data_IF_129780910407
#
_entry.id   IF_129780910407
#
_cell.length_a   1.000
_cell.length_b   1.000
_cell.length_c   1.000
_cell.angle_alpha   90.00
_cell.angle_beta   90.00
_cell.angle_gamma   90.00
#
_symmetry.space_group_name_H-M   'P 1'
#
loop_
_entity.id
_entity.type
_entity.pdbx_description
1 polymer ?
#
# COMPACT_ATOMS: atom_id res chain seq x y z
N UNK A 1 34.71 12.16 -21.01
CA UNK A 1 35.05 11.82 -19.53
C UNK A 1 34.51 12.06 -18.26
N UNK A 2 34.77 13.56 -17.82
CA UNK A 2 34.78 13.48 -16.38
C UNK A 2 33.69 13.95 -16.26
N UNK A 3 32.20 14.21 -16.75
CA UNK A 3 30.45 14.57 -16.94
C UNK A 3 30.14 13.06 -16.70
N UNK A 4 30.60 12.02 -17.17
CA UNK A 4 30.17 10.76 -17.53
C UNK A 4 30.52 9.73 -15.81
N UNK A 5 31.85 9.95 -15.30
CA UNK A 5 32.39 9.46 -14.01
C UNK A 5 31.51 9.97 -13.06
N UNK A 6 31.34 11.42 -13.05
CA UNK A 6 29.97 12.13 -11.39
C UNK A 6 29.11 11.55 -12.04
N UNK A 7 28.18 11.55 -12.95
CA UNK A 7 27.24 10.97 -12.83
C UNK A 7 27.49 9.16 -12.70
N UNK A 8 28.20 8.82 -12.97
CA UNK A 8 28.47 6.91 -12.36
C UNK A 8 28.85 7.06 -10.70
N UNK A 9 29.57 7.56 -10.07
CA UNK A 9 29.69 8.15 -9.05
C UNK A 9 28.37 8.53 -8.49
N UNK A 10 27.43 9.41 -8.56
CA UNK A 10 26.07 9.93 -7.77
C UNK A 10 25.23 8.64 -7.86
N UNK A 11 25.12 7.80 -8.74
CA UNK A 11 24.34 6.41 -9.02
C UNK A 11 25.05 5.40 -8.61
N UNK A 12 26.35 4.79 -7.71
CA UNK A 12 26.45 4.45 -7.02
C UNK A 12 26.62 5.05 -5.42
N UNK A 13 26.89 6.08 -5.37
CA UNK A 13 26.18 6.60 -3.95
C UNK A 13 24.92 6.20 -3.56
N UNK A 14 23.57 7.18 -4.26
CA UNK A 14 22.40 6.48 -4.16
C UNK A 14 22.08 5.48 -4.18
N UNK A 15 22.77 4.24 -4.81
CA UNK A 15 22.40 2.74 -4.74
C UNK A 15 23.14 2.27 -2.91
N UNK A 16 24.23 3.13 -2.91
CA UNK A 16 24.69 2.37 -1.76
C UNK A 16 23.00 2.79 -0.79
N UNK A 17 22.69 3.98 -0.83
CA UNK A 17 22.30 4.55 0.16
C UNK A 17 20.67 3.48 0.13
N UNK A 18 20.19 3.92 -0.85
CA UNK A 18 18.81 3.01 -1.08
C UNK A 18 19.22 1.40 -0.70
N UNK A 19 20.26 0.62 -0.63
CA UNK A 19 20.46 -0.45 -0.30
C UNK A 19 20.03 -0.33 1.39
N UNK A 20 20.58 0.11 2.02
CA UNK A 20 20.86 0.70 3.33
C UNK A 20 19.67 0.65 3.67
N UNK A 21 18.58 1.70 2.99
CA UNK A 21 17.35 1.74 3.35
C UNK A 21 16.40 0.61 3.90
N UNK A 22 16.17 0.14 2.05
CA UNK A 22 15.57 -1.38 1.82
C UNK A 22 16.32 -2.26 3.49
N UNK A 23 17.24 -2.81 3.51
CA UNK A 23 17.64 -3.21 4.54
C UNK A 23 17.30 -3.19 5.55
N UNK A 24 17.39 -1.93 6.38
CA UNK A 24 16.47 -1.44 7.26
C UNK A 24 15.10 -1.61 7.34
N UNK A 25 14.38 -1.22 6.28
CA UNK A 25 12.79 -0.92 6.30
C UNK A 25 12.52 -2.83 6.34
N UNK A 26 13.65 -3.74 5.49
CA UNK A 26 13.11 -5.24 5.89
C UNK A 26 13.24 -6.04 7.19
N UNK A 27 14.76 -5.59 7.73
CA UNK A 27 14.56 -5.76 9.53
C UNK A 27 13.44 -5.01 10.27
N UNK A 28 13.08 -3.76 9.91
CA UNK A 28 11.84 -3.49 10.77
C UNK A 28 10.76 -4.29 10.43
N UNK A 29 10.23 -5.09 9.28
CA UNK A 29 8.84 -5.33 8.47
C UNK A 29 9.07 -6.17 9.29
N UNK A 30 10.16 -7.14 9.70
CA UNK A 30 10.11 -8.42 10.19
C UNK A 30 9.94 -9.03 11.68
N UNK A 31 10.40 -7.61 12.56
CA UNK A 31 10.56 -7.03 13.58
C UNK A 31 8.75 -6.28 14.21
N UNK A 32 7.92 -6.08 13.49
CA UNK A 32 7.14 -5.00 13.17
C UNK A 32 6.00 -6.01 13.87
N UNK A 33 5.50 -7.25 13.55
CA UNK A 33 4.28 -7.45 14.63
C UNK A 33 4.69 -7.30 16.01
N UNK A 34 5.88 -7.69 17.03
CA UNK A 34 5.72 -8.21 17.95
C UNK A 34 5.56 -5.92 18.57
N UNK A 35 6.22 -5.00 17.86
CA UNK A 35 6.18 -4.07 18.16
C UNK A 35 5.12 -2.57 17.48
N UNK A 36 3.70 -3.52 17.14
CA UNK A 36 3.14 -2.84 16.00
C UNK A 36 2.42 -1.32 16.49
N UNK A 37 1.65 -1.56 17.82
CA UNK A 37 1.58 0.14 18.30
C UNK A 37 1.82 0.86 18.00
N UNK A 38 3.60 0.75 18.32
CA UNK A 38 4.58 1.74 18.65
C UNK A 38 4.80 2.40 17.18
N UNK A 39 4.92 1.51 16.42
CA UNK A 39 5.76 2.31 15.21
C UNK A 39 5.28 2.11 13.62
N UNK A 40 3.83 2.33 14.09
CA UNK A 40 2.67 2.85 13.07
C UNK A 40 2.85 3.77 11.98
N UNK A 41 3.64 5.00 12.74
CA UNK A 41 3.69 6.35 12.03
C UNK A 41 5.06 6.17 11.33
N UNK A 42 6.24 5.49 11.89
CA UNK A 42 7.60 4.87 11.37
C UNK A 42 7.45 4.49 9.97
N UNK A 43 5.98 3.27 9.53
CA UNK A 43 5.96 2.66 8.92
C UNK A 43 5.26 3.45 7.64
N UNK A 44 4.71 4.65 7.78
CA UNK A 44 3.96 5.99 6.63
C UNK A 44 5.46 6.60 6.39
N UNK A 45 6.38 6.95 7.30
CA UNK A 45 7.42 7.74 6.76
C UNK A 45 8.20 6.98 6.32
N UNK A 46 8.17 5.30 6.43
CA UNK A 46 9.31 4.59 5.80
C UNK A 46 8.80 4.37 4.21
N UNK A 47 7.56 4.06 3.87
CA UNK A 47 7.28 4.74 2.82
C UNK A 47 7.25 5.68 2.16
N UNK A 48 7.08 7.15 2.85
CA UNK A 48 7.56 8.54 1.87
C UNK A 48 9.28 8.64 1.72
N UNK A 49 9.65 7.98 2.07
CA UNK A 49 11.20 7.80 2.14
C UNK A 49 11.42 6.88 0.95
N UNK A 50 10.64 5.62 0.73
CA UNK A 50 10.75 4.98 -0.38
C UNK A 50 10.47 5.41 -1.57
N UNK A 51 9.81 6.27 -1.98
CA UNK A 51 9.01 7.18 -2.48
C UNK A 51 9.98 7.94 -3.48
N UNK A 52 10.73 9.25 -1.93
CA UNK A 52 11.60 10.00 -2.46
C UNK A 52 12.68 9.43 -3.09
N UNK A 53 13.37 8.25 -2.52
CA UNK A 53 14.36 7.57 -3.31
C UNK A 53 13.99 6.95 -4.56
N UNK A 54 13.21 6.01 -4.45
CA UNK A 54 12.47 5.86 -6.55
C UNK A 54 12.45 6.98 -6.94
N UNK A 55 12.43 8.02 -6.99
CA UNK A 55 12.26 9.85 -7.83
C UNK A 55 13.44 9.93 -7.80
N UNK A 56 14.35 9.68 -7.23
CA UNK A 56 16.05 10.38 -6.68
C UNK A 56 16.79 9.05 -8.10
N UNK A 57 16.32 7.57 -8.08
CA UNK A 57 17.01 6.93 -9.09
C UNK A 57 16.40 7.54 -10.88
N UNK A 58 14.99 7.57 -11.15
CA UNK A 58 14.31 8.07 -11.73
C UNK A 58 15.21 9.22 -12.40
N UNK A 59 15.18 10.17 -11.82
CA UNK A 59 15.85 11.17 -12.18
C UNK A 59 17.14 11.38 -12.41
N UNK A 60 18.10 10.19 -11.90
CA UNK A 60 19.07 10.05 -11.92
C UNK A 60 19.58 8.84 -13.94
N UNK A 61 18.67 8.18 -13.96
CA UNK A 61 18.80 7.39 -14.83
C UNK A 61 18.12 8.21 -16.47
N UNK A 62 17.38 9.53 -15.72
CA UNK A 62 17.49 10.42 -17.17
C UNK A 62 18.34 11.00 -17.21
N UNK A 63 19.34 11.48 -16.11
CA UNK A 63 20.29 12.58 -16.37
C UNK A 63 21.01 11.71 -17.18
N UNK A 64 21.42 10.33 -17.11
CA UNK A 64 22.13 9.03 -18.02
C UNK A 64 22.09 8.82 -19.42
N UNK A 65 20.11 9.09 -19.42
CA UNK A 65 19.51 9.10 -21.12
C UNK A 65 20.34 10.46 -21.70
N UNK A 66 20.33 11.73 -21.23
CA UNK A 66 20.72 12.76 -21.93
C UNK A 66 22.08 13.08 -22.45
N UNK A 67 23.33 11.86 -21.36
CA UNK A 67 24.52 12.13 -22.02
C UNK A 67 24.91 11.33 -23.02
N UNK A 68 23.54 10.89 -24.28
CA UNK A 68 23.93 10.50 -25.07
C UNK A 68 24.82 8.92 -25.53
N UNK A 69 25.46 8.07 -25.12
CA UNK A 69 26.44 7.39 -24.79
C UNK A 69 25.87 6.17 -24.07
N UNK A 70 24.59 5.17 -24.30
CA UNK A 70 23.84 4.09 -23.98
C UNK A 70 24.49 3.22 -24.01
N UNK A 71 25.56 2.28 -24.63
CA UNK A 71 26.30 1.15 -24.52
C UNK A 71 27.57 1.76 -23.15
N UNK A 72 27.78 2.98 -22.68
CA UNK A 72 29.06 2.93 -21.62
C UNK A 72 27.80 2.95 -20.06
N UNK A 73 26.56 3.09 -20.14
CA UNK A 73 25.45 3.11 -18.95
C UNK A 73 24.59 1.69 -18.95
N UNK A 74 24.58 0.89 -19.89
CA UNK A 74 23.94 -0.35 -19.91
C UNK A 74 24.01 -1.42 -18.59
N UNK A 75 24.90 -1.39 -18.41
CA UNK A 75 25.53 -2.00 -17.08
C UNK A 75 24.32 -1.54 -15.33
N UNK A 76 24.86 -0.07 -15.53
CA UNK A 76 24.14 0.80 -14.77
C UNK A 76 22.54 1.12 -14.99
N UNK A 77 21.99 1.13 -16.22
CA UNK A 77 20.30 0.93 -16.18
C UNK A 77 20.07 -0.82 -15.82
N UNK A 78 20.63 -1.75 -16.06
CA UNK A 78 20.09 -3.12 -16.17
C UNK A 78 19.85 -3.08 -14.06
N UNK A 79 21.11 -2.59 -13.34
CA UNK A 79 20.93 -2.74 -11.96
C UNK A 79 20.23 -1.48 -11.49
N UNK A 80 19.83 -0.54 -12.21
CA UNK A 80 19.08 0.80 -11.63
C UNK A 80 17.62 -0.18 -11.45
N UNK A 81 17.09 -0.58 -12.27
CA UNK A 81 16.20 -1.44 -12.62
C UNK A 81 15.59 -2.60 -11.74
N UNK A 82 16.92 -3.26 -11.40
CA UNK A 82 16.89 -4.31 -10.21
C UNK A 82 16.34 -3.78 -8.33
N UNK A 83 17.01 -2.34 -8.36
CA UNK A 83 16.62 -1.55 -6.78
C UNK A 83 15.50 -1.11 -7.47
N UNK A 84 14.95 -0.85 -8.39
CA UNK A 84 13.45 0.03 -8.19
C UNK A 84 12.93 -1.29 -7.89
N UNK A 85 13.07 -2.68 -8.61
CA UNK A 85 11.82 -3.57 -8.45
C UNK A 85 11.79 -3.74 -6.92
N UNK A 86 13.01 -3.83 -6.08
CA UNK A 86 13.45 -4.23 -4.95
C UNK A 86 12.87 -3.37 -3.88
N UNK A 87 12.75 -1.78 -4.08
CA UNK A 87 11.78 -0.74 -3.80
C UNK A 87 10.24 -0.84 -3.44
N UNK A 88 9.89 -1.19 -5.28
CA UNK A 88 8.58 -1.79 -5.24
C UNK A 88 8.06 -3.02 -4.06
N UNK A 89 8.70 -3.74 -4.21
CA UNK A 89 8.75 -4.83 -3.19
C UNK A 89 8.36 -4.62 -1.77
N UNK A 90 9.38 -3.83 -1.39
CA UNK A 90 9.22 -3.80 -0.11
C UNK A 90 8.02 -2.37 0.20
N UNK A 91 7.81 -1.67 -0.88
CA UNK A 91 6.49 -0.90 -0.96
C UNK A 91 5.08 -1.55 -0.73
N UNK A 92 5.04 -2.20 -1.50
CA UNK A 92 3.94 -3.59 -1.43
C UNK A 92 3.90 -4.34 -0.26
N UNK A 93 5.08 -5.08 0.30
CA UNK A 93 4.77 -4.86 1.94
C UNK A 93 4.53 -4.24 2.71
N UNK A 94 4.67 -2.92 2.88
CA UNK A 94 4.40 -1.87 3.75
C UNK A 94 2.95 -1.38 3.52
N UNK A 95 2.53 -1.78 2.33
CA UNK A 95 1.30 -1.51 2.18
C UNK A 95 0.11 -2.64 2.39
N UNK A 96 0.64 -3.59 2.20
CA UNK A 96 -0.11 -5.14 2.86
C UNK A 96 -0.56 -4.34 3.91
N UNK A 97 0.63 -5.26 5.29
CA UNK A 97 0.99 -4.64 6.52
C UNK A 97 -0.53 -3.56 6.72
N UNK A 98 -0.41 -2.37 6.24
CA UNK A 98 -1.54 -1.32 6.65
C UNK A 98 -2.86 -1.63 5.91
N UNK A 99 -3.29 -2.54 4.94
CA UNK A 99 -4.11 -2.61 4.58
C UNK A 99 -4.77 -3.83 5.40
N UNK A 100 -4.41 -4.52 5.65
CA UNK A 100 -4.71 -5.54 6.87
C UNK A 100 -5.21 -5.14 8.22
N UNK A 101 -4.26 -4.01 8.36
CA UNK A 101 -4.76 -3.29 9.93
C UNK A 101 -6.25 -2.78 9.52
N UNK A 102 -6.55 -2.58 8.32
CA UNK A 102 -7.43 -1.61 8.27
C UNK A 102 -9.12 -2.66 8.43
N UNK A 103 -8.69 -3.57 7.33
CA UNK A 103 -9.63 -4.83 7.50
C UNK A 103 -9.64 -5.01 8.89
N UNK A 104 -8.69 -5.28 9.41
CA UNK A 104 -8.97 -6.10 11.16
C UNK A 104 -9.73 -4.74 11.96
N UNK A 105 -9.51 -3.74 12.02
CA UNK A 105 -10.02 -2.76 12.59
C UNK A 105 -11.10 -2.81 12.70
N UNK A 106 -11.50 -2.65 10.96
CA UNK A 106 -13.02 -2.93 10.70
C UNK A 106 -13.61 -3.71 11.40
N UNK A 107 -13.29 -5.06 11.45
CA UNK A 107 -14.09 -6.41 12.05
C UNK A 107 -14.08 -6.28 13.71
N UNK A 108 -13.05 -5.56 14.50
CA UNK A 108 -13.14 -5.21 15.39
C UNK A 108 -14.02 -4.15 16.16
N UNK A 109 -14.83 -2.92 15.17
CA UNK A 109 -15.40 -2.22 15.69
C UNK A 109 -16.70 -2.10 15.30
N UNK A 110 -16.75 -3.25 14.14
CA UNK A 110 -18.08 -3.69 14.56
C UNK A 110 -18.56 -4.63 15.65
N UNK A 111 -18.12 -4.70 16.68
CA UNK A 111 -18.01 -5.09 18.07
C UNK A 111 -18.25 -4.04 19.10
N UNK A 112 -19.16 -3.49 18.89
CA UNK A 112 -19.41 -2.73 19.88
C UNK A 112 -20.37 -1.68 20.31
N UNK A 113 -21.52 -1.31 20.02
CA UNK A 113 -22.14 0.27 20.52
C UNK A 113 -23.31 -0.66 20.95
N UNK A 114 -24.20 -0.34 22.21
CA UNK A 114 -24.91 -1.10 22.94
C UNK A 114 -24.74 -2.67 23.24
N UNK A 115 -24.44 -2.73 24.48
CA UNK A 115 -25.27 -3.26 25.37
C UNK A 115 -24.72 -3.55 26.75
N UNK A 116 -25.05 -2.74 28.00
CA UNK A 116 -25.27 -2.32 28.62
C UNK A 116 -25.09 -4.25 29.66
N UNK A 117 -24.44 -4.94 29.99
CA UNK A 117 -24.75 -5.93 31.13
C UNK A 117 -26.17 -6.83 31.69
N UNK A 118 -25.23 -7.63 31.00
CA UNK A 118 -26.00 -9.24 31.42
C UNK A 118 -24.82 -10.19 30.99
N UNK A 119 -24.83 -10.95 32.11
CA UNK A 119 -24.06 -12.18 31.98
C UNK A 119 -25.38 -13.31 31.90
N UNK A 120 -24.84 -13.97 30.36
CA UNK A 120 -25.37 -15.45 30.85
C UNK A 120 -24.73 -16.17 29.66
N UNK A 121 -24.32 -17.31 29.99
CA UNK A 121 -23.54 -18.68 29.15
C UNK A 121 -24.44 -19.06 28.47
N UNK A 122 -23.21 -19.53 26.93
CA UNK A 122 -24.01 -20.25 26.05
C UNK A 122 -24.69 -20.35 24.78
N UNK A 123 -24.83 -20.54 23.45
CA UNK A 123 -24.11 -21.09 23.20
C UNK A 123 -24.08 -20.03 21.45
N UNK A 124 -23.33 -20.14 20.25
CA UNK A 124 -23.03 -19.20 19.59
C UNK A 124 -24.76 -19.36 18.33
N UNK A 125 -25.08 -17.82 19.06
CA UNK A 125 -26.30 -17.38 18.50
C UNK A 125 -26.04 -16.97 16.50
N UNK A 126 -26.77 -18.08 16.31
CA UNK A 126 -26.91 -17.77 14.81
C UNK A 126 -27.93 -16.68 14.46
N UNK A 127 -27.71 -15.54 14.80
CA UNK A 127 -27.66 -13.96 14.41
C UNK A 127 -28.20 -14.50 12.58
N UNK A 128 -29.66 -14.55 13.01
CA UNK A 128 -30.51 -14.17 11.35
C UNK A 128 -30.39 -12.92 11.03
N UNK A 129 -30.03 -12.76 9.62
CA UNK A 129 -30.00 -11.51 9.24
C UNK A 129 -30.91 -11.01 8.53
N UNK A 130 -32.08 -9.92 8.77
CA UNK A 130 -32.80 -9.11 8.31
C UNK A 130 -33.03 -9.90 6.65
N UNK A 131 -33.55 -10.30 6.38
CA UNK A 131 -33.77 -10.94 4.80
C UNK A 131 -34.14 -9.88 4.25
N UNK A 132 -33.50 -8.79 3.27
CA UNK A 132 -33.84 -7.52 2.51
C UNK A 132 -34.62 -8.10 1.40
N UNK A 133 -36.15 -7.26 0.97
CA UNK A 133 -36.82 -8.05 0.62
C UNK A 133 -35.97 -6.88 -0.63
N UNK A 134 -35.74 -6.90 -2.15
CA UNK A 134 -35.46 -6.30 -2.99
C UNK A 134 -36.86 -6.46 -3.41
N UNK A 135 -37.66 -5.62 -4.41
CA UNK A 135 -38.14 -5.64 -5.09
C UNK A 135 -37.71 -6.59 -6.66
N UNK A 136 -38.32 -7.52 -7.43
CA UNK A 136 -37.50 -7.86 -9.02
C UNK A 136 -38.13 -7.30 -9.67
N UNK A 137 -37.36 -6.72 -10.31
CA UNK A 137 -37.05 -5.71 -11.41
C UNK A 137 -38.11 -6.40 -12.77
N UNK A 138 -39.04 -5.82 -12.86
CA UNK A 138 -39.97 -5.83 -13.96
C UNK A 138 -40.54 -5.08 -15.52
N UNK A 139 -39.04 -3.73 -15.61
CA UNK A 139 -39.03 -2.73 -16.39
C UNK A 139 -38.58 -3.44 -17.83
N UNK A 140 -38.07 -2.11 -18.72
CA UNK A 140 -37.21 -2.19 -19.64
C UNK A 140 -35.86 -2.22 -19.34
N UNK A 141 -34.86 -2.69 -20.08
CA UNK A 141 -33.66 -2.95 -19.73
C UNK A 141 -33.19 -1.64 -19.73
N UNK A 142 -33.43 -0.73 -20.40
CA UNK A 142 -33.49 0.85 -20.07
C UNK A 142 -33.57 1.57 -19.19
N UNK A 143 -34.46 1.04 -17.91
CA UNK A 143 -34.87 1.90 -16.90
C UNK A 143 -34.53 0.82 -15.65
N UNK A 144 -33.51 0.01 -16.13
CA UNK A 144 -33.03 -0.67 -15.04
C UNK A 144 -31.80 -0.35 -14.15
N UNK A 145 -30.58 0.70 -14.60
CA UNK A 145 -30.42 1.46 -13.83
C UNK A 145 -31.04 2.17 -13.18
N UNK A 146 -32.22 3.20 -13.34
CA UNK A 146 -33.02 4.06 -12.93
C UNK A 146 -33.65 3.29 -11.56
N UNK A 147 -34.40 1.96 -11.72
CA UNK A 147 -33.99 0.98 -10.59
C UNK A 147 -33.44 0.64 -9.49
N UNK A 148 -31.85 0.30 -10.31
CA UNK A 148 -30.67 -0.10 -9.25
C UNK A 148 -30.68 1.36 -8.25
N UNK A 149 -30.62 2.40 -8.97
CA UNK A 149 -30.41 4.13 -8.08
C UNK A 149 -31.09 4.05 -7.54
N UNK A 150 -32.39 3.55 -7.51
CA UNK A 150 -33.25 3.82 -6.31
C UNK A 150 -33.32 3.41 -4.36
N UNK A 151 -32.48 2.64 -4.95
CA UNK A 151 -32.40 1.75 -3.99
C UNK A 151 -30.69 3.12 -3.17
N UNK A 152 -31.44 4.01 -2.09
CA UNK A 152 -30.14 4.97 -1.51
C UNK A 152 -29.52 4.23 -1.14
N UNK A 153 -28.19 4.73 -1.04
CA UNK A 153 -27.02 3.86 0.22
C UNK A 153 -27.48 4.63 1.24
N UNK A 154 -27.87 3.97 1.86
CA UNK A 154 -27.94 4.06 3.80
C UNK A 154 -26.89 4.07 4.48
N UNK A 155 -25.48 4.38 4.24
CA UNK A 155 -24.27 4.45 4.06
C UNK A 155 -22.94 5.87 3.91
N UNK A 156 -24.11 6.09 2.83
CA UNK A 156 -23.53 7.84 2.16
C UNK A 156 -23.93 8.48 3.01
N UNK A 157 -24.44 8.61 4.46
CA UNK A 157 -25.15 9.40 5.19
C UNK A 157 -24.59 9.88 6.29
N UNK A 158 -23.36 8.83 6.77
CA UNK A 158 -22.71 9.00 7.83
C UNK A 158 -21.45 9.08 8.04
#
# INVERSE_FOLDING_TARGET
MEAIDKVKAKIKVVRSASTKFVNKVKSFLENFDSQYKTNQEQLFEYLLNLDAKQIELQTLNKEEDLLSDEELFKAEIECSLEYEENINEVKYKIKSKINKKHLSQLAVNFKGENESNVRTNNPALSLNLPKLRIPNFSGYSSTYLEFINSFTNAIDDN
#
